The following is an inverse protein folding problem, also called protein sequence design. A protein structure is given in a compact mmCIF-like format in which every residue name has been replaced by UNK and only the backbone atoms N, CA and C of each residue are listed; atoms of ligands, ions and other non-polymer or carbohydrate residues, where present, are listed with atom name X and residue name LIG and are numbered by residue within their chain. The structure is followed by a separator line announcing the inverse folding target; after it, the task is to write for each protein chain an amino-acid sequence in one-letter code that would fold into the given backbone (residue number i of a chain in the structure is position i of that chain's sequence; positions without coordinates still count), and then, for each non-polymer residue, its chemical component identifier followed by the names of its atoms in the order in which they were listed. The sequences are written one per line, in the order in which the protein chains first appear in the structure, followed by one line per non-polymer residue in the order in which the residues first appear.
data_IF_040826226838
#
_entry.id   IF_040826226838
#
_cell.length_a   1.000
_cell.length_b   1.000
_cell.length_c   1.000
_cell.angle_alpha   90.00
_cell.angle_beta   90.00
_cell.angle_gamma   90.00
#
_symmetry.space_group_name_H-M   'P 1'
#
loop_
_entity.id
_entity.type
_entity.pdbx_description
1 polymer ?
#
# COMPACT_ATOMS: atom_id res chain seq x y z
N UNK A 1 17.68 55.69 -15.43
CA UNK A 1 17.13 55.65 -14.23
C UNK A 1 15.47 55.06 -13.87
N UNK A 2 14.66 55.71 -14.59
CA UNK A 2 13.48 55.07 -14.52
C UNK A 2 13.00 53.89 -15.80
N UNK A 3 13.52 54.19 -16.97
CA UNK A 3 13.74 53.23 -18.23
C UNK A 3 14.50 52.52 -17.58
N UNK A 4 15.37 52.14 -17.27
CA UNK A 4 16.09 51.50 -16.63
C UNK A 4 15.57 49.91 -15.66
N UNK A 5 14.58 51.00 -14.48
CA UNK A 5 14.04 50.01 -13.80
C UNK A 5 12.72 49.31 -14.63
N UNK A 6 11.93 50.08 -15.28
CA UNK A 6 11.18 49.38 -16.66
C UNK A 6 11.46 48.61 -17.15
N UNK A 7 12.52 48.85 -18.14
CA UNK A 7 13.66 47.44 -18.66
C UNK A 7 13.58 46.65 -17.63
N UNK A 8 14.10 46.76 -16.43
CA UNK A 8 14.63 45.57 -15.97
C UNK A 8 13.43 44.68 -15.15
N UNK A 9 12.31 45.36 -14.82
CA UNK A 9 10.59 44.55 -14.70
C UNK A 9 10.34 43.95 -15.50
N UNK A 10 10.33 44.44 -16.71
CA UNK A 10 9.84 43.73 -18.08
C UNK A 10 10.89 42.29 -18.49
N UNK A 11 11.70 41.98 -17.92
CA UNK A 11 12.77 41.08 -18.23
C UNK A 11 12.32 40.66 -17.18
N UNK A 12 12.35 40.86 -15.69
CA UNK A 12 11.99 39.70 -14.88
C UNK A 12 10.62 39.34 -15.02
N UNK A 13 9.84 39.80 -15.29
CA UNK A 13 8.14 39.51 -16.04
C UNK A 13 8.22 38.16 -17.33
N UNK A 14 8.58 38.78 -18.07
CA UNK A 14 9.11 37.72 -18.96
C UNK A 14 9.93 36.46 -18.61
N UNK A 15 10.81 36.81 -17.88
CA UNK A 15 11.48 35.26 -17.07
C UNK A 15 10.58 34.47 -16.56
N UNK A 16 10.01 35.26 -16.34
CA UNK A 16 9.08 34.73 -14.52
C UNK A 16 7.82 34.02 -15.28
N UNK A 17 7.14 34.23 -16.29
CA UNK A 17 6.28 33.99 -17.40
C UNK A 17 6.71 33.14 -17.83
N UNK A 18 7.76 33.04 -18.50
CA UNK A 18 8.47 31.43 -19.00
C UNK A 18 8.66 30.83 -18.12
N UNK A 19 9.14 30.49 -17.06
CA UNK A 19 9.51 29.48 -16.06
C UNK A 19 8.28 28.89 -15.63
N UNK A 20 7.21 29.82 -15.28
CA UNK A 20 5.49 29.23 -14.48
C UNK A 20 5.29 28.44 -15.59
N UNK A 21 4.69 29.08 -16.73
CA UNK A 21 4.79 28.64 -18.21
C UNK A 21 5.71 26.95 -18.10
N UNK A 22 6.41 26.89 -18.33
CA UNK A 22 7.36 25.43 -18.80
C UNK A 22 6.75 24.38 -16.95
N UNK A 23 7.06 25.18 -15.95
CA UNK A 23 5.87 24.48 -14.58
C UNK A 23 4.83 23.72 -14.88
N UNK A 24 4.05 24.73 -14.97
CA UNK A 24 2.38 24.54 -15.32
C UNK A 24 2.22 23.78 -16.40
N UNK A 25 2.85 23.45 -17.47
CA UNK A 25 2.93 22.51 -18.61
C UNK A 25 3.53 21.21 -18.34
N UNK A 26 4.47 20.86 -17.30
CA UNK A 26 4.57 19.65 -16.62
C UNK A 26 4.39 19.39 -15.55
N UNK A 27 3.69 20.25 -14.66
CA UNK A 27 2.33 19.51 -13.76
C UNK A 27 1.69 19.21 -13.95
N UNK A 28 0.44 19.90 -15.36
CA UNK A 28 -0.31 19.23 -16.01
C UNK A 28 -0.05 18.13 -16.61
N UNK A 29 1.06 17.98 -17.37
CA UNK A 29 1.13 15.99 -17.73
C UNK A 29 1.53 15.55 -16.49
N UNK A 30 2.33 15.84 -15.34
CA UNK A 30 2.29 14.71 -14.41
C UNK A 30 0.54 14.46 -13.82
N UNK A 31 -0.14 15.37 -13.98
CA UNK A 31 -1.56 15.49 -13.06
C UNK A 31 -2.83 14.35 -13.84
N UNK A 32 -2.65 14.91 -15.34
CA UNK A 32 -2.85 13.58 -15.96
C UNK A 32 -2.81 12.32 -16.25
N UNK A 33 -1.70 12.18 -15.98
CA UNK A 33 -1.12 10.69 -15.57
C UNK A 33 -1.58 10.70 -14.67
N UNK A 34 -1.28 10.81 -13.00
CA UNK A 34 -1.65 10.54 -12.31
C UNK A 34 -3.60 10.38 -12.09
N UNK A 35 -4.32 11.43 -12.51
CA UNK A 35 -5.70 10.66 -12.79
C UNK A 35 -6.07 9.66 -13.53
N UNK A 36 -5.36 9.70 -14.86
CA UNK A 36 -5.37 8.13 -15.44
C UNK A 36 -5.18 7.05 -14.54
N UNK A 37 -4.23 7.09 -13.45
CA UNK A 37 -3.90 6.06 -13.31
C UNK A 37 -4.49 5.95 -11.69
N UNK A 38 -5.11 6.73 -11.21
CA UNK A 38 -6.21 6.71 -10.37
C UNK A 38 -7.53 6.18 -10.63
N UNK A 39 -8.03 6.72 -12.12
CA UNK A 39 -9.43 5.78 -13.06
C UNK A 39 -8.85 4.34 -12.87
N UNK A 40 -8.12 4.28 -13.87
CA UNK A 40 -7.59 3.01 -14.14
C UNK A 40 -8.08 1.72 -12.70
N UNK A 41 -6.78 2.22 -11.73
CA UNK A 41 -7.40 1.80 -9.83
C UNK A 41 -8.55 1.57 -9.41
N UNK A 42 -9.72 2.43 -9.76
CA UNK A 42 -10.83 2.33 -9.00
C UNK A 42 -11.55 1.57 -10.28
N UNK A 43 -11.20 1.11 -11.47
CA UNK A 43 -11.55 0.48 -12.50
C UNK A 43 -11.45 -1.46 -12.37
N UNK A 44 -10.14 -1.16 -11.56
CA UNK A 44 -9.84 -2.93 -11.45
C UNK A 44 -10.34 -3.36 -9.71
N UNK A 45 -10.26 -1.95 -9.42
CA UNK A 45 -10.88 -2.49 -7.82
C UNK A 45 -12.74 -2.85 -7.86
N UNK A 46 -13.75 -2.35 -8.82
CA UNK A 46 -14.49 -2.23 -9.42
C UNK A 46 -14.74 -3.61 -9.65
N UNK A 47 -13.83 -4.44 -10.58
CA UNK A 47 -14.12 -5.56 -11.08
C UNK A 47 -13.66 -6.32 -10.06
N UNK A 48 -12.79 -6.53 -9.12
CA UNK A 48 -12.78 -7.11 -8.25
C UNK A 48 -13.69 -7.18 -7.35
N UNK A 49 -14.71 -6.33 -6.68
CA UNK A 49 -15.76 -6.22 -6.25
C UNK A 49 -17.04 -6.89 -6.49
N UNK A 50 -16.89 -7.06 -7.89
CA UNK A 50 -17.80 -7.30 -8.57
C UNK A 50 -17.54 -8.96 -8.82
N UNK A 51 -16.50 -9.44 -9.30
CA UNK A 51 -16.04 -10.87 -9.06
C UNK A 51 -16.12 -11.68 -7.39
N UNK A 52 -15.53 -10.57 -6.60
CA UNK A 52 -16.15 -11.24 -5.23
C UNK A 52 -17.80 -11.12 -4.86
N UNK A 53 -18.38 -10.20 -5.51
CA UNK A 53 -20.14 -10.31 -4.96
C UNK A 53 -20.55 -11.38 -5.78
N UNK A 54 -20.45 -11.91 -7.07
CA UNK A 54 -20.60 -13.14 -7.92
C UNK A 54 -20.43 -14.20 -7.14
N UNK A 55 -18.92 -14.96 -6.47
CA UNK A 55 -18.57 -15.74 -5.67
C UNK A 55 -19.45 -15.56 -4.66
N UNK A 56 -19.60 -14.78 -3.66
CA UNK A 56 -20.48 -14.80 -2.16
C UNK A 56 -21.79 -15.26 -3.10
N UNK A 57 -22.31 -14.41 -3.91
CA UNK A 57 -24.06 -15.23 -3.98
C UNK A 57 -24.29 -16.90 -4.64
N UNK A 58 -22.82 -17.05 -5.30
CA UNK A 58 -23.06 -18.48 -5.26
C UNK A 58 -23.06 -19.39 -4.21
N UNK A 59 -21.84 -18.95 -3.15
CA UNK A 59 -21.62 -19.98 -1.78
C UNK A 59 -22.60 -19.56 -1.15
N UNK A 60 -23.37 -18.18 -1.10
CA UNK A 60 -24.67 -18.41 -0.10
C UNK A 60 -25.44 -18.98 -0.85
N UNK A 61 -25.80 -19.46 -1.92
CA UNK A 61 -26.54 -20.23 -2.34
C UNK A 61 -26.40 -21.57 -1.86
N UNK A 62 -25.50 -22.01 -1.61
CA UNK A 62 -25.37 -22.99 -0.87
C UNK A 62 -26.19 -23.67 -0.07
N UNK A 63 -27.30 -24.21 -0.40
CA UNK A 63 -28.72 -25.04 0.90
C UNK A 63 -28.42 -26.33 1.06
N UNK A 64 -27.68 -27.15 2.04
CA UNK A 64 -27.21 -28.41 2.23
C UNK A 64 -28.74 -29.07 3.22
N UNK A 65 -29.55 -28.38 3.10
CA UNK A 65 -30.67 -28.63 3.49
C UNK A 65 -31.91 -28.92 2.72
N UNK A 66 -31.82 -28.33 1.60
CA UNK A 66 -32.77 -28.73 0.53
C UNK A 66 -32.43 -29.89 -0.61
N UNK A 67 -31.00 -30.64 -0.05
CA UNK A 67 -30.67 -31.55 -0.94
C UNK A 67 -31.02 -33.25 -1.06
N UNK A 68 -31.14 -33.33 -2.09
CA UNK A 68 -32.10 -35.12 -2.02
C UNK A 68 -30.94 -35.77 -1.46
N UNK A 69 -31.48 -36.77 -0.69
CA UNK A 69 -30.19 -37.94 -0.05
C UNK A 69 -29.65 -39.14 -0.71
N UNK A 70 -30.37 -38.98 -2.03
CA UNK A 70 -30.13 -39.55 -3.22
C UNK A 70 -28.79 -39.66 -3.63
N UNK A 71 -28.52 -38.24 -3.64
CA UNK A 71 -27.60 -37.41 -4.35
C UNK A 71 -26.39 -36.13 -3.88
N UNK A 72 -26.98 -36.52 -2.22
CA UNK A 72 -26.08 -36.06 -1.62
C UNK A 72 -24.27 -36.13 -1.37
N UNK A 73 -23.51 -37.24 -2.33
CA UNK A 73 -21.99 -37.14 -2.13
C UNK A 73 -22.17 -36.17 -3.48
N UNK A 74 -22.89 -36.43 -4.33
CA UNK A 74 -22.42 -35.37 -6.17
C UNK A 74 -22.50 -34.14 -5.09
N UNK A 75 -23.67 -33.17 -4.69
CA UNK A 75 -23.89 -32.22 -4.37
C UNK A 75 -23.53 -31.62 -3.17
N UNK A 76 -22.61 -32.88 -2.40
CA UNK A 76 -21.51 -31.96 -1.00
C UNK A 76 -20.01 -32.07 -1.95
N UNK A 77 -20.13 -32.86 -3.08
CA UNK A 77 -18.72 -32.85 -3.57
C UNK A 77 -18.79 -31.61 -4.87
N UNK A 78 -19.78 -31.28 -5.10
CA UNK A 78 -19.90 -29.80 -5.96
C UNK A 78 -20.36 -28.54 -5.04
N UNK A 79 -20.35 -28.89 -4.22
CA UNK A 79 -20.35 -27.30 -2.93
C UNK A 79 -19.16 -27.37 -2.19
N UNK A 80 -18.30 -28.58 -2.32
CA UNK A 80 -16.62 -28.43 -2.12
C UNK A 80 -15.81 -27.54 -3.20
N UNK A 81 -16.10 -28.27 -4.45
CA UNK A 81 -15.58 -27.39 -5.98
C UNK A 81 -15.78 -26.09 -5.69
N UNK A 82 -17.03 -25.44 -5.43
CA UNK A 82 -17.10 -24.35 -5.34
C UNK A 82 -16.54 -23.24 -4.42
N UNK A 83 -16.37 -23.58 -3.05
CA UNK A 83 -15.67 -23.23 -2.11
C UNK A 83 -13.81 -23.03 -2.64
N UNK A 84 -13.47 -24.16 -3.30
CA UNK A 84 -12.61 -23.94 -3.57
C UNK A 84 -11.86 -23.34 -4.67
N UNK A 85 -12.41 -23.03 -5.41
CA UNK A 85 -12.67 -22.67 -6.30
C UNK A 85 -12.64 -20.83 -6.22
N UNK A 86 -13.73 -20.73 -5.32
CA UNK A 86 -13.98 -19.27 -4.47
C UNK A 86 -12.50 -18.81 -3.79
N UNK A 87 -12.29 -19.65 -3.38
CA UNK A 87 -11.07 -19.66 -2.76
C UNK A 87 -9.95 -18.94 -3.08
N UNK A 88 -9.63 -19.68 -4.65
CA UNK A 88 -8.62 -19.81 -5.34
C UNK A 88 -8.54 -18.15 -6.08
N UNK A 89 -9.92 -18.34 -6.18
CA UNK A 89 -10.03 -16.54 -7.04
C UNK A 89 -10.15 -15.79 -5.56
N UNK A 90 -10.13 -15.60 -4.80
CA UNK A 90 -9.77 -14.86 -3.36
C UNK A 90 -8.23 -14.58 -3.13
N UNK A 91 -7.64 -15.75 -3.18
CA UNK A 91 -6.44 -15.87 -3.12
C UNK A 91 -5.53 -15.07 -4.15
N UNK A 92 -6.09 -15.23 -5.54
CA UNK A 92 -5.41 -14.16 -6.37
C UNK A 92 -5.97 -13.10 -7.04
N UNK A 93 -7.12 -12.57 -6.37
CA UNK A 93 -7.52 -11.45 -6.78
C UNK A 93 -6.79 -10.55 -5.28
N UNK A 94 -6.56 -11.30 -4.29
CA UNK A 94 -6.13 -10.79 -3.48
C UNK A 94 -4.33 -9.82 -3.52
N UNK A 95 -3.75 -11.16 -4.14
CA UNK A 95 -2.09 -10.66 -4.47
C UNK A 95 -2.39 -9.76 -5.61
N UNK A 96 -3.08 -9.70 -6.81
CA UNK A 96 -3.21 -8.54 -7.85
C UNK A 96 -3.54 -6.92 -6.63
N UNK A 97 -4.11 -7.11 -5.94
CA UNK A 97 -4.48 -5.78 -4.89
C UNK A 97 -3.49 -5.94 -4.68
N UNK A 98 -2.53 -6.25 -3.58
CA UNK A 98 -1.46 -6.10 -2.93
C UNK A 98 -0.42 -5.62 -4.11
N UNK A 99 -0.38 -5.85 -5.39
CA UNK A 99 0.59 -5.59 -6.50
C UNK A 99 0.26 -4.13 -6.76
N UNK A 100 -0.82 -3.68 -6.94
CA UNK A 100 -1.95 -2.39 -6.79
C UNK A 100 -1.19 -1.07 -5.41
N UNK A 101 -1.44 -1.95 -4.71
CA UNK A 101 -0.61 -1.01 -3.52
C UNK A 101 0.93 -0.68 -3.45
N UNK A 102 1.36 -1.79 -3.83
CA UNK A 102 2.73 -1.42 -4.04
C UNK A 102 3.57 -0.53 -4.70
N UNK A 103 2.63 -0.36 -6.63
CA UNK A 103 2.51 0.40 -7.29
C UNK A 103 2.63 1.86 -6.57
N UNK A 104 1.89 2.11 -6.01
CA UNK A 104 1.33 3.34 -5.49
C UNK A 104 2.60 4.02 -4.33
N UNK A 105 3.52 2.83 -3.72
CA UNK A 105 4.34 3.35 -2.67
C UNK A 105 5.82 3.68 -3.85
N UNK A 106 5.61 3.43 -5.11
CA UNK A 106 6.95 3.74 -5.50
C UNK A 106 6.61 5.04 -6.66
N UNK A 107 5.56 4.82 -7.25
CA UNK A 107 5.19 6.41 -8.11
C UNK A 107 4.68 7.74 -7.91
N UNK A 108 4.42 7.59 -6.08
CA UNK A 108 4.85 8.69 -5.37
C UNK A 108 6.41 9.90 -5.54
N UNK A 109 7.08 9.53 -5.92
CA UNK A 109 8.24 10.07 -6.05
C UNK A 109 8.22 11.15 -6.92
N UNK A 110 7.43 12.40 -6.68
CA UNK A 110 7.59 13.34 -7.53
C UNK A 110 8.95 13.94 -7.45
N UNK A 111 9.00 14.36 -8.51
CA UNK A 111 10.85 15.17 -8.54
C UNK A 111 10.75 16.64 -7.80
N UNK A 112 11.20 16.57 -6.47
CA UNK A 112 11.26 17.60 -5.29
C UNK A 112 12.47 18.46 -5.95
N UNK A 113 11.90 19.27 -6.67
CA UNK A 113 12.94 20.48 -6.58
C UNK A 113 13.52 21.17 -5.61
N UNK A 114 14.05 20.50 -4.52
CA UNK A 114 14.77 20.79 -3.39
C UNK A 114 15.87 20.24 -2.69
N UNK A 115 16.98 21.09 -1.84
CA UNK A 115 18.47 20.43 -2.00
C UNK A 115 18.28 19.95 -0.53
N UNK A 116 18.86 18.44 -0.35
CA UNK A 116 18.86 17.74 0.91
C UNK A 116 19.09 18.79 1.95
N UNK A 117 18.09 17.99 2.62
CA UNK A 117 18.20 17.54 4.66
C UNK A 117 17.41 16.76 4.71
N UNK A 118 17.97 16.22 5.08
CA UNK A 118 18.03 14.60 6.17
C UNK A 118 16.40 15.04 6.79
N UNK A 119 15.57 13.72 6.30
CA UNK A 119 14.03 13.91 7.23
C UNK A 119 13.42 13.33 6.60
N UNK A 120 13.10 11.98 6.74
CA UNK A 120 12.21 10.81 6.97
C UNK A 120 11.00 11.44 6.32
N UNK A 121 11.35 10.31 4.76
CA UNK A 121 9.69 9.72 4.43
C UNK A 121 9.98 8.69 3.77
N UNK A 122 9.25 7.39 3.81
CA UNK A 122 9.14 6.56 2.50
C UNK A 122 9.14 5.40 2.86
N UNK A 123 9.95 4.63 3.46
CA UNK A 123 10.75 3.17 3.47
C UNK A 123 10.64 2.88 5.02
N UNK A 124 9.97 1.90 5.93
CA UNK A 124 10.46 1.77 7.11
C UNK A 124 12.06 0.95 7.15
N UNK A 125 13.43 1.23 6.74
CA UNK A 125 14.41 1.02 6.51
C UNK A 125 14.62 -0.53 7.09
N UNK A 126 15.36 -1.33 6.85
CA UNK A 126 15.54 -3.01 7.64
C UNK A 126 16.01 -2.14 9.08
N UNK A 127 17.12 -1.33 8.94
CA UNK A 127 16.99 -0.96 10.24
C UNK A 127 16.03 -0.40 11.11
N UNK A 128 15.26 -0.02 10.87
CA UNK A 128 13.70 0.50 11.56
C UNK A 128 12.93 -1.03 12.44
N UNK A 129 12.91 -1.86 11.68
CA UNK A 129 12.66 -2.65 11.07
C UNK A 129 13.30 -3.90 12.55
N UNK A 130 14.75 -4.53 11.86
CA UNK A 130 15.76 -4.29 13.33
C UNK A 130 15.89 -3.76 14.92
N UNK A 131 15.36 -2.51 15.05
CA UNK A 131 14.73 -1.76 15.95
C UNK A 131 13.69 -1.97 16.77
N UNK A 132 12.68 -2.44 16.01
CA UNK A 132 11.44 -2.91 15.98
C UNK A 132 11.78 -4.20 16.75
N UNK A 133 12.09 -5.11 16.66
CA UNK A 133 11.87 -6.52 17.23
C UNK A 133 13.39 -6.09 17.98
N UNK A 134 14.56 -5.34 18.57
CA UNK A 134 15.06 -5.40 19.83
C UNK A 134 14.56 -4.21 20.50
N UNK A 135 13.44 -3.66 20.36
CA UNK A 135 12.65 -3.44 21.51
C UNK A 135 11.94 -4.23 22.01
N UNK A 136 10.85 -5.01 21.28
CA UNK A 136 9.99 -6.52 21.80
C UNK A 136 10.69 -7.47 22.33
N UNK A 137 12.38 -7.35 22.21
CA UNK A 137 13.19 -8.53 22.98
C UNK A 137 13.82 -7.66 24.00
N UNK A 138 13.86 -6.29 24.59
CA UNK A 138 14.37 -5.50 25.63
C UNK A 138 13.82 -6.00 26.64
N UNK A 139 12.03 -6.46 26.96
CA UNK A 139 11.67 -6.36 28.09
C UNK A 139 11.97 -8.22 28.53
N UNK A 140 12.18 -9.08 27.43
CA UNK A 140 12.57 -10.52 27.75
C UNK A 140 14.05 -10.27 28.34
N UNK A 141 15.21 -9.68 27.80
CA UNK A 141 16.67 -10.08 27.83
C UNK A 141 16.48 -8.58 29.79
N UNK A 142 15.74 -7.93 29.69
CA UNK A 142 15.93 -7.22 31.03
C UNK A 142 15.23 -8.45 32.34
N UNK A 143 14.38 -8.78 32.38
CA UNK A 143 13.82 -10.27 32.92
C UNK A 143 15.08 -10.86 33.14
N UNK A 144 15.48 -11.54 31.88
CA UNK A 144 16.63 -12.58 32.14
C UNK A 144 17.61 -12.18 32.70
N UNK A 145 18.41 -10.77 32.41
CA UNK A 145 19.53 -10.54 33.59
C UNK A 145 19.19 -10.24 35.08
N UNK A 146 17.58 -9.83 35.16
CA UNK A 146 17.56 -9.60 36.51
C UNK A 146 17.17 -10.71 37.18
N UNK A 147 17.13 -12.02 37.08
CA UNK A 147 16.82 -13.49 37.11
C UNK A 147 18.61 -13.81 37.30
N UNK A 148 19.26 -13.46 36.71
CA UNK A 148 20.59 -14.09 36.91
C UNK A 148 21.23 -13.37 37.64
N UNK A 149 20.99 -12.17 37.83
CA UNK A 149 21.61 -11.57 39.08
C UNK A 149 20.88 -11.47 40.29
N UNK A 150 20.12 -12.14 40.71
CA UNK A 150 19.33 -13.05 41.66
C UNK A 150 19.93 -13.80 42.00
N UNK A 151 20.02 -15.18 41.40
CA UNK A 151 20.37 -16.59 40.92
C UNK A 151 21.49 -16.25 41.58
N UNK A 152 22.76 -15.26 40.86
CA UNK A 152 24.16 -14.94 41.57
C UNK A 152 24.18 -14.57 42.36
N UNK A 153 23.51 -13.59 43.31
CA UNK A 153 23.06 -13.39 44.93
C UNK A 153 23.00 -14.22 45.44
N UNK A 154 22.13 -15.28 45.30
CA UNK A 154 21.58 -16.21 46.38
C UNK A 154 22.80 -17.55 45.87
N UNK A 155 23.58 -17.87 45.04
CA UNK A 155 24.54 -18.49 44.72
C UNK A 155 26.17 -17.82 45.87
N UNK A 156 25.95 -16.75 46.13
CA UNK A 156 27.09 -15.95 46.95
C UNK A 156 26.94 -15.60 48.39
N UNK A 157 25.55 -15.58 49.20
CA UNK A 157 25.07 -15.62 49.85
C UNK A 157 24.91 -17.16 50.88
#
# INVERSE_FOLDING_TARGET
RELEELSRRQEELERGRAEMTDKLTRSLVVLEREAYETQHKLEQLRATRESFGQHLEILEGIDPKGWNPADLHRELSRALSTVDDARAEFSQQRSRLQAIATQDSEDVALPEAAPDVAGTRGEKSFGQWVLIGFALSLPLITVGLVALLIFWWMAKG
#
